data_IF_570602778947
#
_entry.id   IF_570602778947
#
_cell.length_a   1.000
_cell.length_b   1.000
_cell.length_c   1.000
_cell.angle_alpha   90.00
_cell.angle_beta   90.00
_cell.angle_gamma   90.00
#
_symmetry.space_group_name_H-M   'P 1'
#
loop_
_entity.id
_entity.type
_entity.pdbx_description
1 polymer ?
#
# COMPACT_ATOMS: atom_id res chain seq x y z
N UNK A 1 13.40 -24.70 -2.56
CA UNK A 1 12.65 -22.98 -2.86
C UNK A 1 14.92 -22.50 -3.19
N UNK A 2 15.12 -21.53 -3.65
CA UNK A 2 16.43 -20.27 -3.90
C UNK A 2 15.74 -20.22 -2.60
N UNK A 3 16.92 -19.42 -1.86
CA UNK A 3 17.24 -18.67 -0.90
C UNK A 3 18.46 -18.10 -0.71
N UNK A 4 18.97 -17.15 -0.25
CA UNK A 4 20.14 -15.80 -0.56
C UNK A 4 20.00 -15.48 0.43
N UNK A 5 21.15 -16.05 2.11
CA UNK A 5 21.97 -15.55 3.08
C UNK A 5 22.93 -14.55 2.91
N UNK A 6 22.83 -13.29 3.65
CA UNK A 6 24.05 -12.17 3.88
C UNK A 6 24.26 -12.62 5.36
N UNK A 7 25.14 -12.14 6.14
CA UNK A 7 25.76 -12.67 7.22
C UNK A 7 26.55 -11.09 7.69
N UNK A 8 27.01 -10.58 8.44
CA UNK A 8 27.70 -9.41 8.62
C UNK A 8 27.97 -9.10 10.01
N UNK A 9 29.57 -9.47 10.71
CA UNK A 9 29.56 -8.95 12.14
C UNK A 9 29.83 -7.51 12.50
N UNK A 10 29.63 -7.85 13.71
CA UNK A 10 28.91 -6.27 14.56
C UNK A 10 29.90 -6.76 16.16
N UNK A 11 30.67 -5.30 15.94
CA UNK A 11 31.88 -4.63 16.90
C UNK A 11 32.95 -5.60 16.67
N UNK A 12 33.14 -6.75 16.12
CA UNK A 12 34.35 -7.52 15.95
C UNK A 12 34.54 -7.80 14.21
N UNK A 13 35.62 -7.96 14.03
CA UNK A 13 35.88 -8.57 12.29
C UNK A 13 35.69 -10.19 13.06
N UNK A 14 35.26 -11.20 12.12
CA UNK A 14 34.56 -12.51 12.16
C UNK A 14 34.62 -12.82 10.97
N UNK A 15 35.40 -14.19 10.68
CA UNK A 15 34.23 -15.45 9.57
C UNK A 15 33.31 -15.59 9.63
N UNK A 16 32.38 -15.53 8.89
CA UNK A 16 30.64 -16.16 9.13
C UNK A 16 30.42 -16.51 7.58
N UNK A 17 30.02 -17.59 8.02
CA UNK A 17 29.57 -18.72 6.64
C UNK A 17 28.51 -19.14 7.03
N UNK A 18 27.49 -19.63 5.92
CA UNK A 18 26.46 -20.54 6.13
C UNK A 18 26.94 -21.96 5.55
N UNK A 19 26.73 -22.65 6.74
CA UNK A 19 26.78 -24.65 6.64
C UNK A 19 25.67 -24.69 6.22
N UNK A 20 24.47 -24.75 6.28
CA UNK A 20 23.59 -24.99 5.61
C UNK A 20 22.47 -24.17 5.29
N UNK A 21 21.58 -24.00 4.71
CA UNK A 21 20.16 -23.83 4.58
C UNK A 21 18.83 -24.27 3.85
N UNK A 22 17.86 -24.31 4.42
CA UNK A 22 16.65 -24.38 3.89
C UNK A 22 15.84 -23.44 4.10
N UNK A 23 14.22 -24.13 3.88
CA UNK A 23 13.10 -23.19 4.66
C UNK A 23 12.87 -23.56 5.75
N UNK A 24 13.04 -24.27 6.54
CA UNK A 24 13.26 -24.65 8.01
C UNK A 24 14.27 -23.55 9.40
N UNK A 25 15.20 -24.03 8.47
CA UNK A 25 16.67 -23.75 9.72
C UNK A 25 17.77 -23.32 8.38
N UNK A 26 18.77 -22.05 8.93
CA UNK A 26 19.58 -21.79 8.21
C UNK A 26 20.61 -22.14 9.54
N UNK A 27 21.63 -22.55 9.11
CA UNK A 27 22.54 -22.35 10.17
C UNK A 27 24.09 -21.82 10.09
N UNK A 28 24.36 -20.79 10.60
CA UNK A 28 25.53 -20.11 10.49
C UNK A 28 26.33 -20.20 11.44
N UNK A 29 27.73 -20.09 11.15
CA UNK A 29 28.86 -20.84 11.81
C UNK A 29 29.94 -19.52 11.61
N UNK A 30 30.93 -19.55 12.78
CA UNK A 30 31.69 -17.98 12.85
C UNK A 30 33.09 -19.27 13.39
N UNK A 31 34.38 -18.05 13.14
CA UNK A 31 35.52 -18.41 14.10
C UNK A 31 35.80 -17.66 15.39
N UNK A 32 34.65 -17.18 15.67
CA UNK A 32 34.42 -16.13 16.58
C UNK A 32 33.35 -15.90 17.49
N UNK A 33 33.28 -15.83 18.78
CA UNK A 33 31.83 -15.48 19.20
C UNK A 33 31.80 -13.93 19.07
N UNK A 34 30.57 -13.67 18.39
CA UNK A 34 30.31 -12.00 17.73
C UNK A 34 28.85 -12.19 17.54
N UNK A 35 28.00 -10.84 17.70
CA UNK A 35 27.09 -10.71 17.23
C UNK A 35 27.30 -10.18 15.91
N UNK A 36 25.83 -11.02 15.13
CA UNK A 36 25.91 -10.62 13.58
C UNK A 36 24.58 -9.93 13.26
N UNK A 37 24.31 -9.35 12.40
CA UNK A 37 23.01 -9.03 11.54
C UNK A 37 23.38 -10.12 10.11
N UNK A 38 21.73 -10.12 9.65
CA UNK A 38 21.68 -10.65 8.76
C UNK A 38 20.32 -10.71 7.77
N UNK A 39 20.56 -10.87 6.52
CA UNK A 39 19.56 -10.51 5.72
C UNK A 39 19.12 -12.22 4.71
N UNK A 40 17.84 -12.37 4.48
CA UNK A 40 17.24 -13.53 3.86
C UNK A 40 16.56 -12.93 2.69
N UNK A 41 17.07 -13.58 1.65
CA UNK A 41 15.85 -13.27 0.35
C UNK A 41 15.48 -15.24 0.13
N UNK A 42 14.15 -14.50 -0.45
CA UNK A 42 13.78 -16.59 -0.75
C UNK A 42 12.52 -16.19 -2.05
N UNK A 43 13.12 -16.82 -3.13
CA UNK A 43 12.00 -17.10 -4.64
C UNK A 43 11.46 -18.48 -3.60
N UNK A 44 10.07 -18.23 -3.75
CA UNK A 44 9.24 -19.19 -2.94
C UNK A 44 8.83 -20.31 -4.50
N UNK A 45 8.26 -21.48 -3.77
CA UNK A 45 7.93 -22.59 -4.88
C UNK A 45 6.72 -21.94 -6.09
N UNK A 46 6.62 -21.73 -6.88
CA UNK A 46 5.95 -21.35 -7.97
C UNK A 46 6.29 -20.29 -8.59
N UNK A 47 7.36 -19.60 -7.94
CA UNK A 47 7.71 -18.16 -8.30
C UNK A 47 8.82 -18.16 -9.27
N UNK A 48 9.49 -19.65 -9.15
CA UNK A 48 11.06 -19.73 -9.94
C UNK A 48 10.64 -19.10 -11.43
N UNK A 49 9.73 -19.19 -12.28
CA UNK A 49 9.56 -19.01 -13.34
C UNK A 49 9.06 -17.69 -13.91
N UNK A 50 9.04 -16.94 -12.88
CA UNK A 50 8.02 -15.64 -12.99
C UNK A 50 9.75 -14.82 -13.50
N UNK A 51 9.27 -14.49 -14.86
CA UNK A 51 10.59 -13.41 -16.48
C UNK A 51 9.90 -12.00 -15.78
N UNK A 52 10.13 -11.11 -16.38
CA UNK A 52 10.08 -9.79 -16.02
C UNK A 52 8.99 -9.72 -16.97
N UNK A 53 8.49 -10.59 -18.30
CA UNK A 53 7.26 -10.23 -18.87
C UNK A 53 6.08 -10.89 -17.99
N UNK A 54 6.16 -11.60 -16.75
CA UNK A 54 5.07 -11.54 -15.79
C UNK A 54 5.29 -10.80 -14.78
N UNK A 55 5.61 -9.88 -14.61
CA UNK A 55 5.57 -8.56 -13.65
C UNK A 55 4.84 -7.31 -13.74
N UNK A 56 4.25 -7.68 -15.05
CA UNK A 56 3.15 -6.78 -15.62
C UNK A 56 1.99 -7.56 -16.80
N UNK A 57 1.08 -8.06 -16.42
CA UNK A 57 0.49 -8.74 -17.12
C UNK A 57 -1.27 -8.09 -16.94
N UNK A 58 -2.10 -8.36 -17.87
CA UNK A 58 -3.64 -7.83 -17.57
C UNK A 58 -4.04 -8.80 -16.68
N UNK A 59 -4.64 -8.62 -15.94
CA UNK A 59 -5.38 -9.75 -14.84
C UNK A 59 -7.03 -9.92 -15.26
N UNK A 60 -6.45 -11.20 -16.22
CA UNK A 60 -7.38 -12.00 -16.34
C UNK A 60 -7.49 -13.24 -15.61
N UNK A 61 -7.33 -13.28 -14.08
CA UNK A 61 -7.92 -13.97 -13.24
C UNK A 61 -8.89 -14.25 -12.98
N UNK A 62 -9.80 -14.58 -13.92
CA UNK A 62 -11.77 -15.00 -13.61
C UNK A 62 -11.93 -15.41 -12.20
N UNK A 63 -12.04 -15.20 -11.34
CA UNK A 63 -12.44 -15.63 -9.83
C UNK A 63 -14.07 -16.11 -9.92
N UNK A 64 -14.34 -17.49 -10.14
CA UNK A 64 -15.83 -18.05 -10.06
C UNK A 64 -16.57 -17.88 -8.80
N UNK A 65 -17.34 -16.88 -8.75
CA UNK A 65 -18.71 -16.81 -7.37
C UNK A 65 -19.05 -18.13 -6.58
N UNK A 66 -19.01 -18.83 -7.42
CA UNK A 66 -19.90 -20.43 -7.42
C UNK A 66 -18.89 -21.12 -6.27
N UNK A 67 -19.43 -21.37 -5.75
CA UNK A 67 -18.52 -22.03 -3.87
C UNK A 67 -18.32 -24.14 -4.84
N UNK A 68 -19.22 -24.27 -5.47
CA UNK A 68 -19.42 -25.54 -5.89
C UNK A 68 -17.91 -25.81 -7.23
N UNK A 69 -17.77 -24.90 -7.55
CA UNK A 69 -16.55 -25.24 -8.83
C UNK A 69 -15.58 -25.07 -8.11
N UNK A 70 -14.60 -26.08 -8.67
CA UNK A 70 -12.97 -26.02 -8.43
C UNK A 70 -11.95 -25.01 -9.10
N UNK A 71 -11.50 -23.82 -8.26
CA UNK A 71 -11.30 -22.58 -8.15
C UNK A 71 -9.84 -23.50 -9.50
N UNK A 72 -9.81 -21.81 -10.34
CA UNK A 72 -10.14 -21.93 -11.56
C UNK A 72 -8.90 -22.56 -12.37
N UNK A 73 -8.54 -23.41 -13.55
CA UNK A 73 -7.83 -23.29 -14.22
C UNK A 73 -6.70 -22.46 -14.92
N UNK A 74 -6.70 -21.24 -14.50
CA UNK A 74 -6.10 -19.79 -14.43
C UNK A 74 -4.76 -20.11 -13.78
N UNK A 75 -4.57 -20.61 -12.38
CA UNK A 75 -3.51 -20.97 -12.21
C UNK A 75 -2.82 -22.02 -12.15
N UNK A 76 -1.66 -22.27 -12.48
CA UNK A 76 -0.63 -23.00 -12.47
C UNK A 76 -0.59 -24.49 -11.42
N UNK A 77 -0.91 -25.41 -11.70
CA UNK A 77 -1.09 -26.97 -10.59
C UNK A 77 -0.32 -26.35 -9.04
N UNK A 78 0.82 -25.94 -9.38
CA UNK A 78 2.21 -25.81 -8.36
C UNK A 78 1.23 -24.81 -7.00
N UNK A 79 0.35 -23.24 -7.77
CA UNK A 79 0.00 -22.40 -7.17
C UNK A 79 -1.31 -23.69 -6.89
N UNK A 80 -2.20 -23.73 -7.16
CA UNK A 80 -3.11 -24.37 -6.58
C UNK A 80 -2.97 -25.27 -5.10
N UNK A 81 -2.04 -26.42 -5.54
CA UNK A 81 -1.38 -27.04 -4.31
C UNK A 81 -0.72 -25.76 -3.40
N UNK A 82 -0.43 -25.18 -3.43
CA UNK A 82 0.38 -24.35 -2.20
C UNK A 82 -1.29 -23.64 -1.60
N UNK A 83 -2.09 -23.77 -2.37
CA UNK A 83 -3.24 -22.58 -1.84
C UNK A 83 -3.98 -24.24 -0.54
N UNK A 84 -3.84 -25.19 -1.40
CA UNK A 84 -4.31 -26.28 -0.33
C UNK A 84 -3.42 -26.38 0.68
N UNK A 85 -2.02 -26.90 0.70
CA UNK A 85 -1.08 -26.40 1.44
C UNK A 85 -1.26 -25.23 2.72
N UNK A 86 -1.59 -24.40 2.22
CA UNK A 86 -2.03 -22.75 3.27
C UNK A 86 -4.20 -23.53 3.76
N UNK A 87 -4.08 -24.54 3.21
CA UNK A 87 -5.70 -24.24 3.61
C UNK A 87 -6.50 -23.55 3.19
N UNK A 88 -6.47 -22.92 2.34
CA UNK A 88 -7.26 -21.87 1.07
C UNK A 88 -8.09 -22.59 0.87
N UNK A 89 -7.84 -23.76 -0.41
CA UNK A 89 -8.64 -24.78 -0.85
C UNK A 89 -8.49 -26.42 -0.26
N UNK A 90 -9.75 -26.75 -0.42
CA UNK A 90 -9.68 -28.09 -0.04
C UNK A 90 -8.99 -29.61 -1.25
N UNK A 91 -8.73 -30.39 -1.02
CA UNK A 91 -8.01 -31.54 -1.86
C UNK A 91 -8.70 -31.19 -3.12
N UNK A 92 -9.72 -31.07 -3.44
CA UNK A 92 -10.39 -31.47 -4.55
C UNK A 92 -10.49 -29.59 -5.46
N UNK A 93 -9.51 -28.91 -4.83
CA UNK A 93 -9.46 -27.40 -5.54
C UNK A 93 -10.50 -26.33 -5.00
N UNK A 94 -11.58 -27.22 -4.70
CA UNK A 94 -12.79 -26.14 -4.36
C UNK A 94 -12.01 -24.87 -3.23
N UNK A 95 -12.79 -23.73 -3.31
CA UNK A 95 -12.63 -23.32 -1.86
C UNK A 95 -12.83 -23.61 -0.06
N UNK A 96 -12.06 -23.31 0.73
CA UNK A 96 -12.17 -23.93 1.81
C UNK A 96 -13.29 -22.97 2.53
N UNK A 97 -14.30 -22.81 2.75
CA UNK A 97 -15.19 -22.13 3.55
C UNK A 97 -14.67 -21.64 5.05
N UNK A 98 -14.18 -22.41 5.63
CA UNK A 98 -13.90 -22.07 6.89
C UNK A 98 -12.61 -20.79 6.85
N UNK A 99 -11.69 -21.11 6.21
CA UNK A 99 -10.76 -20.35 6.34
C UNK A 99 -11.68 -18.80 5.36
N UNK A 100 -12.48 -18.86 4.45
CA UNK A 100 -12.84 -18.28 3.52
C UNK A 100 -13.81 -17.40 4.33
N UNK A 101 -14.65 -17.98 5.50
CA UNK A 101 -15.19 -16.83 6.43
C UNK A 101 -14.69 -16.56 7.43
N UNK A 102 -13.01 -16.39 7.62
CA UNK A 102 -12.37 -16.09 8.32
C UNK A 102 -11.51 -14.71 7.82
N UNK A 103 -11.45 -15.01 6.55
CA UNK A 103 -10.62 -13.64 5.76
C UNK A 103 -11.75 -13.13 5.71
N UNK A 104 -12.94 -13.12 5.30
CA UNK A 104 -13.98 -12.44 4.45
C UNK A 104 -14.22 -11.41 5.77
N UNK A 105 -14.31 -12.19 7.80
CA UNK A 105 -14.07 -11.18 8.77
C UNK A 105 -13.13 -10.27 9.11
N UNK A 106 -11.92 -10.90 8.53
CA UNK A 106 -10.72 -9.75 8.53
C UNK A 106 -10.49 -8.43 7.42
N UNK A 107 -11.60 -8.79 6.62
CA UNK A 107 -11.46 -7.89 5.51
C UNK A 107 -12.58 -6.90 5.87
N UNK A 108 -13.24 -7.26 6.59
CA UNK A 108 -14.69 -6.68 7.29
C UNK A 108 -14.22 -5.28 8.49
N UNK A 109 -12.92 -6.01 9.27
CA UNK A 109 -12.35 -5.22 10.42
C UNK A 109 -11.77 -4.35 9.60
N UNK A 110 -10.78 -4.91 8.73
CA UNK A 110 -9.81 -3.56 8.04
C UNK A 110 -10.61 -2.30 7.47
N UNK A 111 -11.66 -2.94 6.44
CA UNK A 111 -12.55 -2.04 6.11
C UNK A 111 -12.76 -0.75 7.15
N UNK A 112 -13.63 -1.44 8.41
CA UNK A 112 -13.86 -0.72 9.59
C UNK A 112 -12.66 0.72 10.08
N UNK A 113 -11.84 -0.37 10.20
CA UNK A 113 -10.70 0.38 10.81
C UNK A 113 -9.95 1.59 9.60
N UNK A 114 -9.61 1.06 8.66
CA UNK A 114 -9.22 1.94 7.01
C UNK A 114 -10.29 3.54 7.22
N UNK A 115 -12.09 3.52 7.66
CA UNK A 115 -12.44 4.43 7.51
C UNK A 115 -12.54 5.39 8.77
N UNK A 116 -12.44 5.01 10.11
CA UNK A 116 -12.18 4.99 11.21
C UNK A 116 -10.78 6.08 11.16
N UNK A 117 -9.62 5.94 10.54
CA UNK A 117 -9.11 6.61 10.44
C UNK A 117 -8.53 7.81 9.26
N UNK A 118 -9.27 7.53 7.76
CA UNK A 118 -9.65 8.27 7.22
C UNK A 118 -10.48 9.57 8.02
N UNK A 119 -11.79 9.26 8.52
CA UNK A 119 -12.87 10.31 9.41
C UNK A 119 -11.28 11.14 10.44
N UNK A 120 -10.92 10.12 11.00
CA UNK A 120 -9.86 10.87 12.02
C UNK A 120 -8.87 12.11 11.32
N UNK A 121 -8.86 11.28 10.58
CA UNK A 121 -7.24 12.62 9.50
C UNK A 121 -8.21 13.51 8.50
N UNK A 122 -9.57 13.71 8.42
CA UNK A 122 -10.26 14.33 7.97
C UNK A 122 -10.83 15.75 9.07
N UNK A 123 -11.14 15.44 10.58
CA UNK A 123 -11.60 15.83 11.52
C UNK A 123 -10.06 16.94 11.70
N UNK A 124 -8.67 16.47 11.87
CA UNK A 124 -7.80 17.10 12.09
C UNK A 124 -7.54 18.06 10.85
N UNK A 125 -7.63 17.71 10.05
CA UNK A 125 -7.03 18.36 8.41
C UNK A 125 -8.54 19.88 8.63
N UNK A 126 -9.47 19.58 9.22
CA UNK A 126 -10.54 20.49 9.45
C UNK A 126 -10.27 21.54 10.54
N UNK A 127 -9.62 20.59 11.78
CA UNK A 127 -9.38 21.68 13.03
C UNK A 127 -8.12 22.61 12.70
N UNK A 128 -6.99 22.61 11.69
CA UNK A 128 -5.80 23.05 11.01
C UNK A 128 -6.02 23.93 10.49
N UNK A 129 -7.43 23.82 9.95
CA UNK A 129 -7.78 24.66 8.61
C UNK A 129 -8.75 26.09 9.84
N UNK A 130 -9.40 25.57 10.55
CA UNK A 130 -10.31 26.42 11.37
C UNK A 130 -9.29 27.66 12.34
N UNK A 131 -8.25 26.52 12.91
CA UNK A 131 -6.78 27.44 13.53
C UNK A 131 -6.28 28.81 12.98
N UNK A 132 -5.88 28.33 11.69
CA UNK A 132 -5.61 29.06 10.99
C UNK A 132 -6.06 30.18 9.75
N UNK A 133 -7.60 29.46 9.74
CA UNK A 133 -8.93 30.87 9.62
C UNK A 133 -8.67 31.71 10.50
N UNK A 134 -8.94 30.83 12.34
CA UNK A 134 -8.86 32.09 13.67
C UNK A 134 -7.87 32.63 13.50
N UNK A 135 -6.11 32.45 13.13
CA UNK A 135 -5.34 33.20 13.65
C UNK A 135 -4.97 34.83 12.36
N UNK A 136 -6.23 33.54 11.13
CA UNK A 136 -5.94 35.01 10.07
C UNK A 136 -6.88 36.35 10.40
N UNK A 137 -7.88 36.00 11.54
CA UNK A 137 -9.05 37.04 11.49
C UNK A 137 -8.39 38.01 12.34
N UNK A 138 -7.22 36.77 13.71
CA UNK A 138 -6.57 37.72 14.80
C UNK A 138 -5.94 39.11 14.09
N UNK A 139 -5.21 38.40 13.35
CA UNK A 139 -3.87 39.40 12.75
C UNK A 139 -4.74 40.23 12.07
N UNK A 140 -5.84 40.13 11.08
CA UNK A 140 -6.71 41.16 10.40
C UNK A 140 -7.32 42.34 11.37
N UNK A 141 -7.51 41.58 12.84
CA UNK A 141 -7.89 42.62 13.62
C UNK A 141 -7.08 43.72 14.64
N UNK A 142 -5.61 43.07 13.87
CA UNK A 142 -4.69 43.67 14.77
C UNK A 142 -3.93 44.91 13.69
N UNK A 143 -5.14 45.30 12.51
CA UNK A 143 -4.09 45.74 11.67
C UNK A 143 -5.20 46.76 10.70
N UNK A 144 -6.18 46.60 11.35
CA UNK A 144 -7.58 47.53 10.80
C UNK A 144 -7.69 48.80 11.94
N UNK A 145 -7.03 49.78 11.86
CA UNK A 145 -7.13 51.14 12.03
C UNK A 145 -6.38 52.26 11.93
N UNK A 146 -6.45 52.79 10.71
CA UNK A 146 -6.43 53.78 10.27
C UNK A 146 -7.21 54.28 8.82
N UNK A 147 -8.44 55.31 9.42
CA UNK A 147 -8.88 56.21 8.01
C UNK A 147 -8.16 56.64 7.37
N UNK A 148 -8.25 56.70 6.02
CA UNK A 148 -8.00 57.31 5.11
C UNK A 148 -9.04 57.94 4.28
N UNK A 149 -9.47 59.10 4.35
CA UNK A 149 -10.30 59.23 3.55
C UNK A 149 -10.68 59.53 1.80
N UNK A 150 -11.54 59.80 0.98
CA UNK A 150 -11.69 59.59 -0.07
C UNK A 150 -11.40 60.40 -1.19
N UNK A 151 -10.68 60.15 -2.13
CA UNK A 151 -10.33 61.52 -3.10
C UNK A 151 -10.51 60.84 -4.37
N UNK A 152 -11.33 61.54 -5.08
CA UNK A 152 -12.36 61.93 -6.13
C UNK A 152 -11.63 62.17 -7.60
N UNK A 153 -11.39 61.37 -8.79
CA UNK A 153 -10.99 61.62 -9.99
C UNK A 153 -11.69 60.64 -10.94
N UNK A 154 -12.69 61.07 -11.77
CA UNK A 154 -13.15 60.89 -13.09
C UNK A 154 -12.80 60.96 -14.04
N UNK A 155 -13.32 60.76 -15.37
CA UNK A 155 -13.19 60.47 -16.41
C UNK A 155 -12.91 59.40 -17.61
N UNK A 156 -14.13 59.01 -18.07
CA UNK A 156 -13.11 58.13 -19.49
C UNK A 156 -14.34 57.46 -19.95
N UNK A 157 -15.36 58.30 -20.87
CA UNK A 157 -16.20 57.88 -21.95
C UNK A 157 -16.10 56.17 -23.10
N UNK A 158 -17.18 55.55 -23.21
CA UNK A 158 -17.71 54.70 -24.14
C UNK A 158 -17.46 55.47 -25.76
N UNK A 159 -17.64 54.18 -26.48
CA UNK A 159 -18.19 53.62 -27.29
C UNK A 159 -17.96 52.62 -27.97
N UNK A 160 -19.43 51.39 -28.38
CA UNK A 160 -19.70 50.64 -28.94
C UNK A 160 -18.77 50.07 -29.87
N UNK A 161 -19.14 48.99 -30.51
CA UNK A 161 -19.89 47.72 -31.33
C UNK A 161 -19.44 46.52 -31.24
N UNK A 162 -20.52 45.97 -31.59
CA UNK A 162 -20.56 44.62 -32.42
C UNK A 162 -21.83 43.89 -32.37
N UNK A 163 -22.31 43.60 -33.45
CA UNK A 163 -23.48 42.96 -34.30
C UNK A 163 -22.65 41.42 -34.89
N UNK A 164 -23.25 40.60 -34.67
CA UNK A 164 -23.25 39.17 -35.38
C UNK A 164 -23.58 38.04 -34.41
N UNK A 165 -24.68 37.24 -34.21
CA UNK A 165 -25.65 36.62 -35.40
C UNK A 165 -24.98 35.88 -36.32
N UNK A 166 -24.30 34.49 -35.87
CA UNK A 166 -24.41 33.39 -36.79
C UNK A 166 -25.27 32.30 -36.21
N UNK A 167 -25.95 31.18 -36.93
CA UNK A 167 -26.61 29.81 -37.08
C UNK A 167 -25.06 28.83 -37.01
#
# INVERSE_FOLDING_TARGET
ERLTVQVTAVGAPAQLWIESKNLDMIVVRSDADVEFDYFVNGVRRGYSELTDEDLIQDNFSYWPMEADKPFGTAFPDEYRQIMVENGLLNPDFTPNEQTMALLEVAVEDYATDKKLHQEAAQERAAMLLEMEAHEAREASRATGAVDEDPVDSLTGTHPMESQESNR
#
